data_IF_186939157104
#
_entry.id   IF_186939157104
#
_cell.length_a   1.000
_cell.length_b   1.000
_cell.length_c   1.000
_cell.angle_alpha   90.00
_cell.angle_beta   90.00
_cell.angle_gamma   90.00
#
_symmetry.space_group_name_H-M   'P 1'
#
loop_
_entity.id
_entity.type
_entity.pdbx_description
1 polymer ?
#
# COMPACT_ATOMS: atom_id res chain seq x y z
N UNK A 1 -12.45 -11.90 -6.10
CA UNK A 1 -13.07 -10.63 -4.97
C UNK A 1 -13.73 -9.31 -6.01
N UNK A 2 -14.55 -8.81 -4.95
CA UNK A 2 -15.34 -8.11 -5.73
C UNK A 2 -14.86 -6.38 -5.72
N UNK A 3 -14.54 -5.87 -6.78
CA UNK A 3 -13.89 -4.31 -6.86
C UNK A 3 -14.69 -3.34 -6.05
N UNK A 4 -15.85 -3.31 -6.13
CA UNK A 4 -16.57 -2.49 -5.23
C UNK A 4 -16.28 -1.98 -4.04
N UNK A 5 -15.63 -3.19 -3.31
CA UNK A 5 -15.12 -3.05 -2.00
C UNK A 5 -14.13 -1.82 -1.55
N UNK A 6 -13.30 -2.11 -2.57
CA UNK A 6 -12.29 -1.04 -2.29
C UNK A 6 -12.44 -0.05 -3.50
N UNK A 7 -13.01 0.31 -3.67
CA UNK A 7 -13.76 1.94 -4.30
C UNK A 7 -12.83 3.20 -3.45
N UNK A 8 -13.09 3.04 -2.73
CA UNK A 8 -13.04 3.93 -1.31
C UNK A 8 -11.15 4.40 -1.23
N UNK A 9 -10.73 3.20 -1.38
CA UNK A 9 -9.07 3.74 -1.70
C UNK A 9 -8.64 3.61 -2.41
N UNK A 10 -9.16 3.81 -3.53
CA UNK A 10 -8.66 4.43 -5.40
C UNK A 10 -8.61 6.20 -5.41
N UNK A 11 -7.76 6.16 -5.91
CA UNK A 11 -7.49 7.90 -6.15
C UNK A 11 -8.68 8.08 -7.74
N UNK A 12 -9.10 9.12 -8.02
CA UNK A 12 -9.90 9.59 -9.79
C UNK A 12 -9.69 8.69 -10.38
N UNK A 13 -7.58 9.06 -10.36
CA UNK A 13 -6.88 8.53 -11.72
C UNK A 13 -5.67 7.95 -10.75
N UNK A 14 -5.76 6.90 -11.53
CA UNK A 14 -4.20 5.84 -10.85
C UNK A 14 -3.66 5.69 -12.46
N UNK A 15 -2.40 5.67 -11.84
CA UNK A 15 -1.44 5.42 -13.26
C UNK A 15 -0.91 4.25 -13.51
N UNK A 16 -1.33 4.07 -15.38
CA UNK A 16 -1.36 2.79 -15.92
C UNK A 16 -0.79 1.22 -15.19
N UNK A 17 0.49 1.80 -14.94
CA UNK A 17 1.39 0.77 -14.09
C UNK A 17 0.42 -0.03 -12.57
N UNK A 18 0.13 1.19 -12.17
CA UNK A 18 -0.60 0.78 -10.55
C UNK A 18 -1.57 -0.14 -11.07
N UNK A 19 -2.39 0.24 -12.06
CA UNK A 19 -3.84 -0.64 -12.55
C UNK A 19 -3.33 -2.03 -12.73
N UNK A 20 -2.48 -2.03 -13.56
CA UNK A 20 -1.91 -3.52 -14.05
C UNK A 20 -1.76 -3.83 -12.67
N UNK A 21 -0.70 -3.55 -12.05
CA UNK A 21 -0.45 -4.27 -10.16
C UNK A 21 -1.98 -4.70 -9.62
N UNK A 22 -2.57 -3.82 -9.53
CA UNK A 22 -4.09 -3.97 -8.95
C UNK A 22 -4.33 -5.35 -9.22
N UNK A 23 -4.78 -5.36 -11.00
CA UNK A 23 -5.46 -5.77 -11.59
C UNK A 23 -4.84 -7.78 -11.17
N UNK A 24 -3.75 -7.95 -11.46
CA UNK A 24 -3.15 -8.71 -11.00
C UNK A 24 -3.39 -9.74 -9.46
N UNK A 25 -2.68 -8.56 -8.56
CA UNK A 25 -3.51 -8.80 -7.07
C UNK A 25 -4.93 -9.45 -6.77
N UNK A 26 -6.06 -8.63 -7.32
CA UNK A 26 -7.24 -8.65 -7.11
C UNK A 26 -7.45 -10.33 -7.56
N UNK A 27 -6.66 -10.73 -8.71
CA UNK A 27 -6.32 -12.00 -9.66
C UNK A 27 -6.02 -13.06 -8.71
N UNK A 28 -5.20 -12.46 -7.42
CA UNK A 28 -4.20 -13.72 -6.43
C UNK A 28 -3.20 -13.70 -7.15
N UNK A 29 -3.01 -12.86 -8.66
CA UNK A 29 -1.67 -13.48 -9.10
C UNK A 29 -0.28 -13.19 -8.27
N UNK A 30 -0.38 -12.32 -7.30
CA UNK A 30 0.81 -11.98 -6.50
C UNK A 30 0.32 -12.13 -4.95
N UNK A 31 1.12 -12.15 -3.66
CA UNK A 31 1.01 -11.80 -2.40
C UNK A 31 0.85 -10.24 -2.08
N UNK A 32 0.14 -9.91 -0.61
CA UNK A 32 0.12 -8.46 -0.51
C UNK A 32 1.50 -7.93 -0.68
N UNK A 33 2.07 -8.41 0.36
CA UNK A 33 3.86 -7.58 0.12
C UNK A 33 4.16 -7.39 -1.11
N UNK A 34 4.05 -7.91 -2.06
CA UNK A 34 4.80 -7.60 -3.34
C UNK A 34 3.19 -7.05 -4.05
N UNK A 35 2.60 -7.00 -3.90
CA UNK A 35 1.71 -6.05 -4.62
C UNK A 35 2.02 -4.31 -3.57
N UNK A 36 1.84 -4.41 -2.16
CA UNK A 36 2.33 -2.93 -1.67
C UNK A 36 3.86 -2.28 -2.42
N UNK A 37 4.99 -3.61 -2.85
CA UNK A 37 6.30 -3.15 -3.29
C UNK A 37 5.81 -2.09 -4.20
N UNK A 38 5.20 -3.10 -5.25
CA UNK A 38 5.04 -2.47 -6.74
C UNK A 38 4.09 -1.68 -6.87
N UNK A 39 2.86 -1.47 -6.19
CA UNK A 39 1.72 -0.48 -6.42
C UNK A 39 2.23 1.15 -6.54
N UNK A 40 3.20 1.23 -5.29
CA UNK A 40 3.78 2.72 -5.13
C UNK A 40 4.85 2.99 -6.11
N UNK A 41 5.68 2.42 -6.88
CA UNK A 41 6.67 2.82 -7.28
C UNK A 41 6.64 3.69 -8.61
N UNK A 42 5.19 4.28 -8.81
CA UNK A 42 5.27 5.28 -10.00
C UNK A 42 5.14 6.51 -9.41
N UNK A 43 4.29 6.48 -7.92
CA UNK A 43 4.55 7.54 -7.18
C UNK A 43 4.54 7.47 -5.78
N UNK A 44 5.70 7.39 -5.15
CA UNK A 44 5.43 7.21 -3.47
C UNK A 44 3.90 7.78 -2.70
N UNK A 45 3.40 8.54 -3.37
CA UNK A 45 1.75 8.93 -2.55
C UNK A 45 0.92 7.74 -2.94
N UNK A 46 0.82 6.83 -3.87
CA UNK A 46 0.38 5.32 -3.30
C UNK A 46 0.45 4.67 -2.45
N UNK A 47 1.64 4.74 -1.40
CA UNK A 47 1.86 4.32 -0.26
C UNK A 47 0.65 3.96 0.85
N UNK A 48 -0.17 5.17 0.79
CA UNK A 48 -1.39 4.81 2.47
C UNK A 48 -2.69 4.11 0.99
N UNK A 49 -2.70 4.37 0.02
CA UNK A 49 -3.83 4.02 -1.08
C UNK A 49 -3.07 2.04 -0.83
N UNK A 50 -2.13 1.80 -1.26
CA UNK A 50 -1.89 0.39 -1.12
C UNK A 50 -1.95 -0.35 0.21
N UNK A 51 -1.74 0.03 1.29
CA UNK A 51 -2.13 0.07 2.33
C UNK A 51 -3.79 -0.09 2.75
N UNK A 52 -4.47 1.33 2.54
CA UNK A 52 -5.45 0.55 2.57
C UNK A 52 -6.68 -0.67 1.60
N UNK A 53 -5.62 -0.53 0.34
CA UNK A 53 -6.36 -1.91 -0.38
C UNK A 53 -5.92 -3.12 0.10
N UNK A 54 -4.84 -3.27 0.74
CA UNK A 54 -4.04 -4.76 1.51
C UNK A 54 -5.26 -5.14 2.81
N UNK A 55 -5.77 -4.24 3.15
CA UNK A 55 -6.45 -4.36 4.57
C UNK A 55 -7.49 -4.81 4.08
N UNK A 56 -8.41 -4.04 2.93
CA UNK A 56 -9.68 -4.85 2.65
C UNK A 56 -9.83 -6.39 2.27
N UNK A 57 -8.60 -6.55 0.81
CA UNK A 57 -8.67 -7.78 0.73
C UNK A 57 -7.87 -9.13 1.29
N UNK A 58 -6.50 -8.59 2.45
CA UNK A 58 -5.99 -9.38 2.94
C UNK A 58 -6.37 -9.54 4.49
N UNK A 59 -7.07 -10.35 4.94
CA UNK A 59 -7.33 -10.21 6.78
C UNK A 59 -6.30 -10.73 7.36
N UNK A 60 -4.74 -10.68 6.76
CA UNK A 60 -3.99 -10.78 7.77
C UNK A 60 -2.99 -9.90 7.82
N UNK A 61 -2.78 -9.01 6.93
CA UNK A 61 -2.23 -7.75 6.66
C UNK A 61 -2.69 -6.58 7.69
N UNK A 62 -1.29 -6.65 8.19
CA UNK A 62 -1.24 -6.19 9.46
C UNK A 62 -0.26 -5.09 8.66
N UNK A 63 -0.31 -3.84 8.88
CA UNK A 63 0.37 -2.63 8.18
C UNK A 63 1.51 -2.18 9.58
N UNK A 64 2.97 -2.13 9.14
CA UNK A 64 4.07 -1.73 9.78
C UNK A 64 4.07 -0.25 10.53
N UNK A 65 3.06 0.21 10.27
CA UNK A 65 3.14 1.63 10.97
C UNK A 65 1.55 1.38 12.07
N UNK A 66 2.56 0.67 13.46
CA UNK A 66 2.00 1.70 14.35
C UNK A 66 3.67 1.80 15.09
N UNK A 67 4.63 2.32 14.58
CA UNK A 67 5.58 2.67 15.59
C UNK A 67 5.09 4.21 16.13
N UNK A 68 5.00 3.94 17.44
CA UNK A 68 4.36 4.91 18.78
C UNK A 68 5.31 6.07 18.13
N UNK A 69 4.53 7.17 18.03
CA UNK A 69 5.26 8.57 18.08
C UNK A 69 6.60 9.17 18.70
N UNK A 70 7.37 8.21 19.23
CA UNK A 70 8.12 8.63 20.25
C UNK A 70 9.17 7.80 19.21
N UNK A 71 9.44 7.33 18.01
CA UNK A 71 10.31 7.56 17.58
C UNK A 71 11.26 8.61 17.10
N UNK A 72 11.97 9.76 18.17
CA UNK A 72 12.28 10.45 17.95
C UNK A 72 14.04 9.66 17.35
N UNK A 73 13.92 10.30 16.12
CA UNK A 73 15.46 9.85 15.22
C UNK A 73 16.19 11.27 16.18
N UNK A 74 17.50 10.38 17.25
CA UNK A 74 18.26 10.87 17.54
C UNK A 74 19.18 11.48 16.75
N UNK A 75 19.23 12.92 16.31
CA UNK A 75 20.29 13.74 15.67
C UNK A 75 21.34 13.00 16.64
N UNK A 76 22.40 12.71 15.28
CA UNK A 76 23.77 12.16 15.71
C UNK A 76 24.17 13.42 16.29
N UNK A 77 24.63 13.26 17.62
CA UNK A 77 25.38 14.67 18.68
C UNK A 77 26.72 15.04 17.52
N UNK A 78 26.40 16.25 17.18
CA UNK A 78 27.22 17.50 16.66
C UNK A 78 28.88 17.18 17.28
N UNK A 79 29.96 16.19 17.08
CA UNK A 79 31.35 16.67 17.52
C UNK A 79 32.01 17.52 16.51
#
# INVERSE_FOLDING_TARGET
>A
MDRPAITFCLPATLHWFSLEVLEIYLAGGMPTSEFRRWFHMPNSAYLPISDCIAQMVDPAYVPDVKLPASITLRTPDSI
#
